data_IF_726963020297
#
_entry.id   IF_726963020297
#
_cell.length_a   1.000
_cell.length_b   1.000
_cell.length_c   1.000
_cell.angle_alpha   90.00
_cell.angle_beta   90.00
_cell.angle_gamma   90.00
#
_symmetry.space_group_name_H-M   'P 1'
#
loop_
_entity.id
_entity.type
_entity.pdbx_description
1 polymer ?
#
# COMPACT_ATOMS: atom_id res chain seq x y z
N UNK A 1 30.90 -12.47 -11.80
CA UNK A 1 29.92 -13.35 -11.03
C UNK A 1 28.43 -12.48 -10.76
N UNK A 2 27.25 -12.87 -11.45
CA UNK A 2 26.20 -12.11 -11.30
C UNK A 2 25.43 -12.77 -9.96
N UNK A 3 24.83 -11.64 -9.40
CA UNK A 3 24.07 -11.81 -7.94
C UNK A 3 23.15 -13.14 -7.35
N UNK A 4 22.73 -13.44 -8.94
CA UNK A 4 22.41 -15.12 -9.03
C UNK A 4 23.01 -16.13 -8.33
N UNK A 5 24.04 -15.96 -8.96
CA UNK A 5 25.32 -17.11 -8.91
C UNK A 5 25.99 -17.03 -8.05
N UNK A 6 26.00 -16.14 -7.22
CA UNK A 6 26.29 -15.73 -5.73
C UNK A 6 25.31 -16.47 -4.73
N UNK A 7 24.36 -16.24 -5.01
CA UNK A 7 23.63 -16.73 -4.08
C UNK A 7 23.00 -18.02 -4.03
N UNK A 8 23.01 -18.64 -4.84
CA UNK A 8 23.40 -20.08 -5.41
C UNK A 8 24.00 -20.90 -4.64
N UNK A 9 25.86 -20.35 -4.91
CA UNK A 9 26.63 -20.80 -4.34
C UNK A 9 26.79 -20.88 -2.80
N UNK A 10 26.42 -19.52 -2.07
CA UNK A 10 26.90 -19.56 -1.10
C UNK A 10 25.41 -19.91 -0.34
N UNK A 11 24.36 -20.28 -0.26
CA UNK A 11 22.85 -20.80 0.16
C UNK A 11 22.75 -22.50 -0.16
N UNK A 12 23.47 -22.82 -1.12
CA UNK A 12 23.00 -24.14 -1.59
C UNK A 12 23.88 -25.25 -0.04
N UNK A 13 22.63 -26.00 -0.22
CA UNK A 13 22.98 -26.92 1.13
C UNK A 13 22.35 -26.24 2.38
N UNK A 14 22.26 -25.39 2.80
CA UNK A 14 21.63 -25.01 3.25
C UNK A 14 20.21 -24.53 4.04
N UNK A 15 19.09 -24.35 5.47
CA UNK A 15 18.21 -23.68 5.02
C UNK A 15 18.55 -22.11 5.45
N UNK A 16 19.41 -21.73 5.06
CA UNK A 16 18.81 -20.11 4.51
C UNK A 16 19.52 -19.43 3.84
N UNK A 17 19.18 -18.48 3.04
CA UNK A 17 19.97 -17.48 1.66
C UNK A 17 20.78 -16.46 2.37
N UNK A 18 22.30 -16.83 1.65
CA UNK A 18 23.31 -16.32 1.72
C UNK A 18 24.17 -15.55 0.74
N UNK A 19 24.59 -14.61 0.81
CA UNK A 19 25.38 -13.75 0.29
C UNK A 19 26.84 -13.99 0.47
N UNK A 20 27.58 -14.24 -0.73
CA UNK A 20 28.96 -13.10 -0.18
C UNK A 20 29.42 -11.84 0.27
N UNK A 21 30.34 -11.91 0.99
CA UNK A 21 30.73 -10.33 1.53
C UNK A 21 30.54 -9.55 0.59
N UNK A 22 31.64 -9.96 -0.52
CA UNK A 22 31.90 -8.75 -1.66
C UNK A 22 30.18 -8.51 -2.47
N UNK A 23 29.20 -9.46 -2.85
CA UNK A 23 28.19 -9.30 -3.25
C UNK A 23 26.71 -8.94 -2.19
N UNK A 24 27.01 -8.73 -0.57
CA UNK A 24 26.01 -7.89 0.00
C UNK A 24 26.85 -6.99 0.25
N UNK A 25 28.13 -6.08 0.07
CA UNK A 25 29.04 -4.67 -0.07
C UNK A 25 28.47 -4.21 -1.48
N UNK A 26 28.44 -4.74 -1.93
CA UNK A 26 27.41 -4.19 -3.66
C UNK A 26 26.21 -4.17 -3.77
N UNK A 27 25.50 -4.95 -2.96
CA UNK A 27 24.46 -4.50 -3.03
C UNK A 27 23.75 -3.48 -2.23
N UNK A 28 24.42 -2.96 -0.92
CA UNK A 28 24.32 -2.44 0.36
C UNK A 28 24.53 -1.21 -0.17
N UNK A 29 25.51 -0.80 -1.23
CA UNK A 29 26.24 0.41 -1.86
C UNK A 29 24.85 1.09 -3.23
N UNK A 30 24.22 -0.14 -4.10
CA UNK A 30 23.47 0.04 -4.87
C UNK A 30 22.22 0.28 -4.07
N UNK A 31 21.20 -0.21 -2.93
CA UNK A 31 20.65 0.23 -2.23
C UNK A 31 20.84 1.21 -1.77
N UNK A 32 21.90 2.31 -1.41
CA UNK A 32 22.02 3.08 -0.58
C UNK A 32 22.53 4.31 -1.78
N UNK A 33 22.74 3.95 -2.92
CA UNK A 33 22.70 5.11 -4.33
C UNK A 33 21.31 5.17 -4.95
N UNK A 34 20.61 3.92 -4.52
CA UNK A 34 19.23 4.44 -5.16
C UNK A 34 18.73 4.97 -4.16
N UNK A 35 18.65 5.26 -2.98
CA UNK A 35 18.16 5.50 -1.80
C UNK A 35 18.20 6.98 -1.88
N UNK A 36 19.96 7.36 -2.18
CA UNK A 36 20.17 9.22 -2.11
C UNK A 36 18.75 9.63 -3.69
N UNK A 37 19.51 9.00 -4.82
CA UNK A 37 18.75 9.56 -5.79
C UNK A 37 17.52 9.59 -6.30
N UNK A 38 16.86 8.41 -5.44
CA UNK A 38 15.32 8.16 -6.05
C UNK A 38 14.32 8.64 -4.58
N UNK A 39 15.00 8.53 -3.67
CA UNK A 39 13.69 8.62 -2.29
C UNK A 39 14.37 9.99 -1.03
N UNK A 40 15.49 10.02 -1.58
CA UNK A 40 16.19 11.71 -0.86
C UNK A 40 15.68 12.85 -1.67
N UNK A 41 14.82 12.70 -2.69
CA UNK A 41 14.77 13.48 -3.65
C UNK A 41 13.50 14.61 -3.06
N UNK A 42 14.02 16.11 -2.62
CA UNK A 42 13.14 16.64 -1.67
C UNK A 42 11.56 17.35 -2.34
N UNK A 43 11.92 16.62 -3.67
CA UNK A 43 10.20 16.87 -4.41
C UNK A 43 9.12 15.50 -4.18
N UNK A 44 10.07 14.53 -4.40
CA UNK A 44 8.79 12.99 -3.79
C UNK A 44 8.69 13.20 -2.32
N UNK A 45 9.97 13.59 -1.83
CA UNK A 45 9.50 13.39 -0.02
C UNK A 45 8.06 15.18 0.40
N UNK A 46 8.48 15.76 -0.13
CA UNK A 46 7.18 17.02 -0.11
C UNK A 46 6.38 16.30 -0.29
N UNK A 47 6.11 15.80 -1.74
CA UNK A 47 4.42 15.20 -2.22
C UNK A 47 4.29 14.27 -1.62
N UNK A 48 5.13 13.11 -0.70
CA UNK A 48 4.77 12.01 0.34
C UNK A 48 4.03 12.55 1.40
N UNK A 49 4.95 13.55 1.76
CA UNK A 49 4.67 14.10 3.28
C UNK A 49 3.63 15.28 3.27
N UNK A 50 3.57 16.20 2.37
CA UNK A 50 2.08 17.07 2.24
C UNK A 50 0.78 17.02 1.92
N UNK A 51 1.11 15.57 0.85
CA UNK A 51 -0.65 15.31 -0.07
C UNK A 51 -0.89 13.39 0.39
N UNK A 52 0.18 12.78 -0.06
CA UNK A 52 0.00 11.21 0.40
C UNK A 52 -0.55 10.90 2.09
N UNK A 53 0.34 11.15 2.69
CA UNK A 53 0.50 10.87 4.16
C UNK A 53 -0.80 11.46 5.07
N UNK A 54 -1.01 12.51 4.77
CA UNK A 54 -2.62 12.87 5.10
C UNK A 54 -3.71 12.90 4.63
N UNK A 55 -3.38 12.46 3.07
CA UNK A 55 -4.67 11.54 2.75
C UNK A 55 -5.32 9.79 3.19
N UNK A 56 -4.21 9.43 3.73
CA UNK A 56 -4.23 8.40 4.33
C UNK A 56 -4.83 8.50 5.67
N UNK A 57 -4.24 9.26 6.40
CA UNK A 57 -4.81 9.52 7.87
C UNK A 57 -6.16 9.94 7.59
N UNK A 58 -6.78 10.99 6.92
CA UNK A 58 -7.97 11.09 6.53
C UNK A 58 -9.18 9.77 6.12
N UNK A 59 -8.85 9.59 5.47
CA UNK A 59 -9.55 8.15 4.95
C UNK A 59 -9.21 7.07 5.70
N UNK A 60 -8.22 6.87 6.85
CA UNK A 60 -8.27 5.86 7.68
C UNK A 60 -9.47 6.63 8.94
N UNK A 61 -9.47 7.50 9.65
CA UNK A 61 -9.93 7.87 10.74
C UNK A 61 -11.73 8.45 9.58
N UNK A 62 -11.87 8.19 8.38
CA UNK A 62 -13.71 8.58 8.13
C UNK A 62 -13.73 7.39 7.84
N UNK A 63 -12.82 6.12 7.93
CA UNK A 63 -13.63 4.85 7.25
C UNK A 63 -14.01 4.03 8.54
N UNK A 64 -13.08 4.76 9.28
CA UNK A 64 -13.12 4.21 11.11
C UNK A 64 -14.33 4.94 11.74
N UNK A 65 -14.99 6.07 11.51
CA UNK A 65 -15.96 6.51 11.94
C UNK A 65 -17.19 5.79 11.23
N UNK A 66 -17.10 5.77 9.46
CA UNK A 66 -18.17 5.41 9.32
C UNK A 66 -18.25 3.60 9.64
N UNK A 67 -17.31 2.99 10.08
CA UNK A 67 -17.53 1.57 10.37
C UNK A 67 -18.28 1.69 12.70
N UNK A 68 -18.07 2.26 12.66
CA UNK A 68 -18.36 2.49 14.09
C UNK A 68 -19.55 3.05 13.69
N UNK A 69 -19.98 3.94 13.29
CA UNK A 69 -21.76 4.70 13.30
C UNK A 69 -22.64 3.35 12.48
N UNK A 70 -21.87 2.43 11.91
CA UNK A 70 -22.85 0.83 11.31
C UNK A 70 -23.07 1.74 9.74
N UNK A 71 -22.72 2.90 9.15
CA UNK A 71 -23.26 3.21 7.98
C UNK A 71 -23.34 1.94 7.00
N UNK A 72 -24.23 1.39 6.54
CA UNK A 72 -24.29 0.19 5.73
C UNK A 72 -24.27 1.16 4.44
N UNK A 73 -24.30 1.95 3.96
CA UNK A 73 -24.22 2.75 2.27
C UNK A 73 -22.88 3.27 2.33
N UNK A 74 -21.62 3.10 3.38
CA UNK A 74 -20.61 3.87 3.03
C UNK A 74 -19.83 2.66 2.15
N UNK A 75 -18.73 3.00 1.42
CA UNK A 75 -18.05 2.56 0.75
C UNK A 75 -17.24 1.32 1.73
N UNK A 76 -16.57 1.65 3.00
CA UNK A 76 -16.26 0.02 3.47
C UNK A 76 -17.33 -0.82 3.40
N UNK A 77 -18.50 -0.54 4.21
CA UNK A 77 -19.68 -1.82 3.64
C UNK A 77 -19.61 -2.33 2.65
N UNK A 78 -20.28 -1.89 1.49
CA UNK A 78 -20.27 -1.95 0.34
C UNK A 78 -19.46 -2.27 -1.24
N UNK A 79 -18.03 -2.31 -0.57
CA UNK A 79 -17.44 -2.23 -1.70
C UNK A 79 -15.83 -3.57 -0.92
N UNK A 80 -16.14 -3.21 0.60
CA UNK A 80 -14.75 -3.77 1.11
C UNK A 80 -15.68 -5.19 2.00
N UNK A 81 -16.87 -4.83 2.90
CA UNK A 81 -17.35 -5.83 3.78
C UNK A 81 -18.30 -6.96 3.24
N UNK A 82 -19.08 -6.20 2.53
CA UNK A 82 -20.25 -6.99 1.51
C UNK A 82 -19.37 -7.96 0.62
N UNK A 83 -18.58 -7.21 0.07
CA UNK A 83 -17.90 -8.17 -1.02
C UNK A 83 -16.98 -9.35 0.14
N UNK A 84 -16.52 -9.19 0.62
CA UNK A 84 -15.57 -10.52 1.91
C UNK A 84 -16.99 -11.41 2.24
N UNK A 85 -17.80 -10.85 2.81
CA UNK A 85 -19.09 -11.81 3.22
C UNK A 85 -19.40 -12.81 2.16
N UNK A 86 -19.56 -12.39 0.42
CA UNK A 86 -20.12 -12.59 -0.43
C UNK A 86 -19.38 -13.96 -0.63
N UNK A 87 -18.18 -13.47 -0.67
CA UNK A 87 -16.39 -15.01 -1.14
C UNK A 87 -16.23 -16.15 0.05
N UNK A 88 -16.94 -15.21 1.45
CA UNK A 88 -16.64 -16.53 2.89
C UNK A 88 -17.76 -16.99 2.90
N UNK A 89 -19.24 -17.13 2.45
CA UNK A 89 -19.96 -17.61 2.92
C UNK A 89 -19.97 -18.82 3.34
N UNK A 90 -19.63 -19.74 2.05
CA UNK A 90 -19.48 -21.07 2.13
C UNK A 90 -18.68 -21.55 3.28
N UNK A 91 -18.22 -20.99 4.46
CA UNK A 91 -17.01 -21.36 4.86
C UNK A 91 -17.43 -21.22 6.45
N UNK A 92 -18.37 -20.87 6.78
CA UNK A 92 -19.28 -20.25 8.38
C UNK A 92 -18.41 -19.09 9.28
N UNK A 93 -18.68 -19.09 10.50
CA UNK A 93 -19.93 -18.44 10.89
C UNK A 93 -19.54 -17.02 11.45
N UNK A 94 -18.86 -16.62 11.53
CA UNK A 94 -18.39 -15.37 11.47
C UNK A 94 -18.86 -14.34 10.41
N UNK A 95 -19.44 -13.13 10.74
CA UNK A 95 -19.35 -12.06 9.84
C UNK A 95 -18.00 -11.60 9.73
N UNK A 96 -17.42 -10.68 8.78
CA UNK A 96 -16.23 -10.11 8.63
C UNK A 96 -16.91 -8.71 9.34
N UNK A 97 -18.05 -8.42 9.31
CA UNK A 97 -18.39 -6.89 10.43
C UNK A 97 -18.04 -7.12 11.46
N UNK A 98 -17.73 -8.17 12.32
CA UNK A 98 -17.85 -8.51 13.86
C UNK A 98 -16.05 -8.43 14.54
N UNK A 99 -15.41 -8.60 13.19
CA UNK A 99 -13.87 -8.27 13.19
C UNK A 99 -12.97 -7.15 13.63
N UNK A 100 -12.07 -6.80 14.43
CA UNK A 100 -11.66 -5.34 14.91
C UNK A 100 -12.18 -4.55 13.84
N UNK A 101 -12.27 -3.33 14.35
CA UNK A 101 -12.80 -2.01 13.28
C UNK A 101 -11.30 -1.30 12.69
N UNK A 102 -10.40 -1.29 13.41
CA UNK A 102 -9.27 -0.96 13.26
C UNK A 102 -8.66 -2.33 12.01
N UNK A 103 -8.43 -3.62 12.03
CA UNK A 103 -8.30 -4.26 11.14
C UNK A 103 -8.59 -4.48 10.03
N UNK A 104 -10.35 -4.44 10.23
CA UNK A 104 -10.82 -4.42 8.74
C UNK A 104 -10.71 -2.87 8.23
N UNK A 105 -9.92 -1.91 8.76
CA UNK A 105 -10.18 -0.37 7.55
C UNK A 105 -8.76 -0.52 7.22
N UNK A 106 -7.37 -1.19 7.75
CA UNK A 106 -6.28 -1.48 7.74
C UNK A 106 -6.58 -2.57 5.87
N UNK A 107 -7.11 -3.38 6.22
CA UNK A 107 -7.36 -4.67 5.68
C UNK A 107 -8.00 -4.08 3.95
N UNK A 108 -8.91 -2.99 4.42
CA UNK A 108 -9.75 -2.26 3.24
C UNK A 108 -8.22 -1.54 2.46
N UNK A 109 -7.52 -0.49 3.03
CA UNK A 109 -6.62 0.49 2.85
C UNK A 109 -5.53 -0.36 2.11
N UNK A 110 -5.19 -1.57 2.46
CA UNK A 110 -4.28 -2.42 1.85
C UNK A 110 -4.60 -3.42 0.70
N UNK A 111 -5.88 -3.48 0.65
CA UNK A 111 -6.03 -4.41 -0.43
C UNK A 111 -6.22 -3.39 -1.62
N UNK A 112 -6.14 -1.84 -1.70
CA UNK A 112 -6.40 -0.84 -2.51
C UNK A 112 -5.47 -0.64 -3.80
N UNK A 113 -5.78 -0.69 -5.04
CA UNK A 113 -4.68 0.02 -6.15
C UNK A 113 -4.67 1.46 -5.37
N UNK A 114 -4.26 2.14 -5.91
CA UNK A 114 -3.29 3.73 -5.88
C UNK A 114 -4.23 4.65 -6.22
N UNK A 115 -5.06 4.29 -7.64
CA UNK A 115 -5.95 4.82 -8.90
C UNK A 115 -7.38 4.98 -8.12
N UNK A 116 -7.63 3.36 -7.20
CA UNK A 116 -8.60 2.92 -6.22
C UNK A 116 -8.88 3.79 -4.87
N UNK A 117 -7.59 3.95 -4.88
CA UNK A 117 -7.35 4.94 -3.37
C UNK A 117 -8.13 6.48 -3.65
N UNK A 118 -7.02 6.99 -4.66
CA UNK A 118 -7.01 8.80 -5.36
C UNK A 118 -8.61 8.68 -5.76
N UNK A 119 -9.39 7.80 -6.50
CA UNK A 119 -10.63 8.00 -6.82
C UNK A 119 -11.80 7.96 -5.37
N UNK A 120 -11.37 7.35 -4.49
CA UNK A 120 -12.42 7.13 -3.19
C UNK A 120 -12.02 8.45 -2.36
N UNK A 121 -10.81 8.87 -1.98
CA UNK A 121 -10.17 10.01 -1.66
C UNK A 121 -11.40 11.38 -2.02
N UNK A 122 -11.33 11.38 -3.31
CA UNK A 122 -12.13 12.64 -4.13
C UNK A 122 -13.80 12.62 -3.95
N UNK A 123 -14.38 11.19 -3.68
CA UNK A 123 -15.24 10.97 -2.93
C UNK A 123 -15.53 11.67 -1.96
N UNK A 124 -15.05 11.09 -0.81
CA UNK A 124 -15.05 11.15 0.87
C UNK A 124 -14.89 12.57 1.10
N UNK A 125 -13.71 13.25 0.31
CA UNK A 125 -13.50 14.86 0.76
C UNK A 125 -13.47 15.56 -0.58
N UNK A 126 -14.61 15.57 -1.09
CA UNK A 126 -14.42 16.73 -2.79
C UNK A 126 -13.70 17.66 -2.70
N UNK A 127 -14.33 18.54 -1.13
CA UNK A 127 -13.68 19.85 -1.00
C UNK A 127 -12.19 20.02 -0.47
N UNK A 128 -11.27 18.89 -0.25
CA UNK A 128 -10.08 18.61 -0.14
C UNK A 128 -8.86 19.34 -1.05
N UNK A 129 -7.89 20.49 -0.99
CA UNK A 129 -6.79 20.99 -1.64
C UNK A 129 -6.10 19.73 -1.94
N UNK A 130 -6.35 19.26 -1.13
CA UNK A 130 -4.70 17.78 -1.54
C UNK A 130 -5.26 17.14 -3.23
N UNK A 131 -4.27 16.97 -3.80
CA UNK A 131 -4.79 16.51 -4.97
C UNK A 131 -3.11 15.56 -5.52
N UNK A 132 -2.84 14.72 -5.84
CA UNK A 132 -2.00 14.36 -7.04
C UNK A 132 -2.33 14.26 -8.41
N UNK A 133 -1.72 14.71 -8.99
CA UNK A 133 -1.69 14.10 -10.59
C UNK A 133 -0.93 12.90 -10.75
N UNK A 134 -1.64 12.30 -11.20
CA UNK A 134 -1.07 11.02 -11.76
C UNK A 134 -0.26 10.80 -13.00
N UNK A 135 0.56 10.70 -13.23
CA UNK A 135 1.92 10.57 -14.27
C UNK A 135 1.40 9.08 -15.54
N UNK A 136 0.59 9.13 -16.38
CA UNK A 136 0.82 8.14 -16.85
C UNK A 136 2.09 7.66 -17.58
N UNK A 137 2.49 6.17 -17.55
CA UNK A 137 3.03 5.81 -18.20
C UNK A 137 3.62 6.07 -19.67
N UNK A 138 2.60 6.80 -20.64
CA UNK A 138 2.68 7.37 -21.68
C UNK A 138 2.72 8.44 -21.67
N UNK A 139 2.46 9.56 -20.94
CA UNK A 139 2.70 10.91 -21.41
C UNK A 139 3.84 11.56 -21.50
N UNK A 140 5.37 10.69 -21.87
CA UNK A 140 6.30 11.00 -22.45
C UNK A 140 6.41 10.40 -23.91
N UNK A 141 5.28 10.06 -24.37
CA UNK A 141 5.24 9.63 -25.74
C UNK A 141 4.16 10.34 -26.92
N UNK A 142 4.43 11.86 -27.05
CA UNK A 142 3.63 13.11 -27.49
C UNK A 142 4.59 13.21 -28.58
#
# INVERSE_FOLDING_TARGET
>A
NNLTVDIINNSYGKDYIALSENAYNDLVTAKSENYKVIYQNDAVNREYDDCIKPMFEQVYYKLLDELKRGDKNSFIFRHHIDFINSNVRYYGESKYSDEEPNDIVTDYIASMTDDYFLALYKELFPKSPLKIEFKSYFDDIK
#
